data_IF_706361509949
#
_entry.id   IF_706361509949
#
_cell.length_a   1.000
_cell.length_b   1.000
_cell.length_c   1.000
_cell.angle_alpha   90.00
_cell.angle_beta   90.00
_cell.angle_gamma   90.00
#
_symmetry.space_group_name_H-M   'P 1'
#
loop_
_entity.id
_entity.type
_entity.pdbx_description
1 polymer ?
#
# COMPACT_ATOMS: atom_id res chain seq x y z
N UNK A 1 -0.72 42.28 8.67
CA UNK A 1 -0.43 42.01 7.65
C UNK A 1 -1.67 40.86 7.13
N UNK A 2 -2.20 40.85 5.86
CA UNK A 2 -3.12 40.27 5.28
C UNK A 2 -2.57 39.08 5.07
N UNK A 3 -2.84 37.98 5.77
CA UNK A 3 -2.43 36.59 5.83
C UNK A 3 -3.04 36.39 4.39
N UNK A 4 -1.84 35.75 3.49
CA UNK A 4 -2.25 35.27 2.66
C UNK A 4 -2.42 33.81 2.81
N UNK A 5 -3.97 33.08 2.45
CA UNK A 5 -3.72 31.25 2.43
C UNK A 5 -2.90 30.80 2.45
N UNK A 6 -2.49 29.69 3.31
CA UNK A 6 -1.12 29.02 2.54
C UNK A 6 -1.94 28.09 1.30
N UNK A 7 -0.88 27.91 0.54
CA UNK A 7 -0.85 27.90 -0.51
C UNK A 7 -0.36 25.84 -0.81
N UNK A 8 -1.48 25.19 -1.29
CA UNK A 8 -1.35 23.53 -1.34
C UNK A 8 -1.04 23.21 -2.45
N UNK A 9 -0.18 22.58 -3.39
CA UNK A 9 -0.05 21.45 -4.64
C UNK A 9 -0.58 20.23 -4.63
N UNK A 10 -1.51 20.15 -4.92
CA UNK A 10 -2.08 18.62 -5.19
C UNK A 10 -1.45 18.10 -6.52
N UNK A 11 -0.49 16.70 -6.43
CA UNK A 11 0.41 16.64 -7.33
C UNK A 11 -0.37 14.93 -7.84
N UNK A 12 -0.27 14.94 -9.21
CA UNK A 12 -0.66 13.39 -9.61
C UNK A 12 -0.16 13.32 -11.17
N UNK A 13 0.02 12.07 -11.60
CA UNK A 13 0.51 11.97 -12.90
C UNK A 13 -0.42 12.95 -13.99
N UNK A 14 0.17 12.98 -14.98
CA UNK A 14 -0.49 13.62 -16.29
C UNK A 14 0.69 13.96 -17.63
N UNK A 15 0.53 14.39 -18.26
CA UNK A 15 0.93 15.31 -19.48
C UNK A 15 0.76 16.08 -19.58
N UNK A 16 1.77 17.63 -20.41
CA UNK A 16 2.15 18.45 -20.61
C UNK A 16 0.36 19.27 -20.95
N UNK A 17 -0.31 18.55 -21.43
CA UNK A 17 -1.91 18.88 -21.89
C UNK A 17 -2.52 18.86 -20.58
N UNK A 18 -2.73 17.85 -20.06
CA UNK A 18 -3.16 17.65 -18.46
C UNK A 18 -2.88 18.62 -17.87
N UNK A 19 -1.59 19.08 -17.55
CA UNK A 19 -0.97 20.20 -16.58
C UNK A 19 -1.43 21.57 -17.40
N UNK A 20 -1.21 21.82 -18.59
CA UNK A 20 -2.45 23.55 -18.17
C UNK A 20 -3.61 23.25 -19.01
N UNK A 21 -4.23 22.22 -18.74
CA UNK A 21 -5.96 21.94 -18.95
C UNK A 21 -6.40 22.13 -17.43
N UNK A 22 -5.62 21.22 -16.21
CA UNK A 22 -6.12 21.10 -15.16
C UNK A 22 -6.61 22.03 -13.96
N UNK A 23 -7.30 21.88 -13.51
CA UNK A 23 -8.52 22.48 -12.76
C UNK A 23 -8.54 21.92 -11.32
N UNK A 24 -8.85 22.76 -10.32
CA UNK A 24 -9.39 21.71 -8.63
C UNK A 24 -10.26 21.30 -9.02
N UNK A 25 -11.77 21.54 -10.37
CA UNK A 25 -12.42 20.93 -10.63
C UNK A 25 -13.00 19.59 -11.82
N UNK A 26 -11.83 19.51 -12.67
CA UNK A 26 -11.78 18.80 -14.10
C UNK A 26 -11.29 17.30 -13.41
N UNK A 27 -10.98 17.27 -11.97
CA UNK A 27 -10.06 15.90 -12.04
C UNK A 27 -10.83 14.64 -10.68
N UNK A 28 -10.30 13.79 -10.40
CA UNK A 28 -10.93 12.91 -9.38
C UNK A 28 -10.85 13.00 -7.65
N UNK A 29 -9.56 14.28 -7.94
CA UNK A 29 -9.30 15.15 -6.56
C UNK A 29 -10.01 16.30 -6.02
N UNK A 30 -11.33 16.23 -6.68
CA UNK A 30 -11.80 17.56 -7.08
C UNK A 30 -12.75 18.44 -5.67
N UNK A 31 -13.28 16.79 -4.36
CA UNK A 31 -13.98 17.24 -3.47
C UNK A 31 -12.36 17.30 -2.09
N UNK A 32 -11.08 16.84 -2.80
CA UNK A 32 -10.41 17.41 -1.66
C UNK A 32 -9.65 18.78 -1.81
N UNK A 33 -9.82 19.18 -3.17
CA UNK A 33 -9.71 20.43 -2.80
C UNK A 33 -10.87 21.35 -2.83
N UNK A 34 -12.12 20.92 -2.93
CA UNK A 34 -13.48 21.71 -1.74
C UNK A 34 -12.96 21.78 -0.48
N UNK A 35 -12.72 20.69 -0.04
CA UNK A 35 -12.30 20.66 1.70
C UNK A 35 -11.51 21.55 2.21
N UNK A 36 -9.84 21.29 1.35
CA UNK A 36 -9.07 22.32 1.52
C UNK A 36 -9.14 23.65 1.21
N UNK A 37 -10.47 24.19 0.28
CA UNK A 37 -10.41 25.49 0.39
C UNK A 37 -11.70 25.73 0.98
N UNK A 38 -12.56 24.82 1.72
CA UNK A 38 -13.72 25.25 3.02
C UNK A 38 -12.88 25.79 3.89
N UNK A 39 -11.63 25.08 4.77
CA UNK A 39 -10.81 25.11 5.80
C UNK A 39 -9.54 26.20 5.37
N UNK A 40 -9.96 27.20 4.12
CA UNK A 40 -9.14 28.36 4.19
C UNK A 40 -7.72 28.48 3.61
N UNK A 41 -7.63 27.35 2.70
CA UNK A 41 -6.52 26.92 2.15
C UNK A 41 -6.39 27.18 0.74
N UNK A 42 -5.53 27.39 0.02
CA UNK A 42 -5.37 27.57 -1.71
C UNK A 42 -4.77 26.56 -2.15
N UNK A 43 -5.95 25.13 -2.62
CA UNK A 43 -5.19 24.50 -3.37
C UNK A 43 -5.16 24.45 -4.71
N UNK A 44 -3.86 23.93 -5.13
CA UNK A 44 -3.82 24.48 -6.52
C UNK A 44 -3.43 22.69 -7.88
N UNK A 45 -3.85 22.81 -8.11
CA UNK A 45 -3.18 21.00 -9.39
C UNK A 45 -1.33 21.24 -9.64
N UNK A 46 -0.94 20.18 -9.51
CA UNK A 46 0.60 20.25 -9.90
C UNK A 46 0.79 18.94 -10.64
N UNK A 47 0.28 18.49 -11.85
CA UNK A 47 0.51 17.54 -13.02
C UNK A 47 1.85 17.03 -13.00
N UNK A 48 2.60 16.44 -12.60
CA UNK A 48 3.88 15.42 -13.05
C UNK A 48 3.99 14.76 -13.82
N UNK A 49 4.75 15.18 -14.75
CA UNK A 49 5.57 13.75 -15.69
C UNK A 49 7.40 14.38 -15.48
N UNK A 50 7.88 13.13 -16.00
CA UNK A 50 8.98 13.25 -15.52
C UNK A 50 10.14 14.23 -16.84
N UNK A 51 9.14 14.61 -17.71
CA UNK A 51 9.75 15.90 -18.85
C UNK A 51 9.73 17.42 -18.02
N UNK A 52 8.62 17.15 -17.52
CA UNK A 52 8.24 18.56 -16.55
C UNK A 52 8.66 18.59 -14.96
N UNK A 53 9.50 17.85 -14.66
CA UNK A 53 10.27 17.51 -13.30
C UNK A 53 10.95 19.40 -13.01
N UNK A 54 11.42 19.85 -13.85
CA UNK A 54 11.74 20.98 -13.27
C UNK A 54 11.23 22.21 -13.06
N UNK A 55 9.97 22.26 -13.99
CA UNK A 55 8.73 23.13 -13.67
C UNK A 55 7.50 22.92 -12.40
N UNK A 56 8.13 21.18 -12.22
CA UNK A 56 7.12 20.76 -10.94
C UNK A 56 7.37 21.22 -9.56
N UNK A 57 9.48 20.93 -9.67
CA UNK A 57 10.12 21.87 -9.04
C UNK A 57 10.16 22.88 -8.22
N UNK A 58 10.24 23.83 -9.36
CA UNK A 58 9.56 25.51 -9.30
C UNK A 58 8.30 25.51 -8.35
N UNK A 59 7.16 24.71 -8.86
CA UNK A 59 6.23 25.32 -8.45
C UNK A 59 6.27 24.73 -6.99
N UNK A 60 5.99 23.11 -6.75
CA UNK A 60 6.84 22.67 -5.61
C UNK A 60 7.07 23.66 -4.20
N UNK A 61 8.57 24.05 -4.88
CA UNK A 61 8.70 25.27 -3.96
C UNK A 61 8.63 26.62 -3.59
N UNK A 62 7.37 26.74 -4.44
CA UNK A 62 6.47 28.25 -4.29
C UNK A 62 5.45 28.24 -3.81
N UNK A 63 5.11 26.76 -2.85
CA UNK A 63 3.66 26.82 -1.65
C UNK A 63 4.26 25.97 -0.30
N UNK A 64 3.04 25.95 0.35
CA UNK A 64 3.53 25.87 2.14
C UNK A 64 3.42 24.29 2.10
N UNK A 65 2.87 23.55 1.05
CA UNK A 65 2.75 22.01 1.67
C UNK A 65 1.83 21.68 0.45
N UNK A 66 2.63 20.18 0.11
CA UNK A 66 2.63 19.25 -0.99
C UNK A 66 1.26 18.11 -0.35
N UNK A 67 0.56 17.67 -1.47
CA UNK A 67 -0.13 16.42 -1.43
C UNK A 67 0.23 15.99 -2.32
N UNK A 68 0.77 14.18 -2.40
CA UNK A 68 1.58 13.44 -3.43
C UNK A 68 0.24 12.15 -3.54
N UNK A 69 -0.14 11.95 -4.72
CA UNK A 69 -0.96 10.82 -5.13
C UNK A 69 -0.31 10.06 -6.59
N UNK A 70 1.14 9.82 -6.47
CA UNK A 70 1.48 9.04 -7.92
C UNK A 70 1.50 7.71 -7.43
N UNK A 71 1.24 7.15 -7.99
CA UNK A 71 1.99 5.43 -7.93
C UNK A 71 3.42 5.29 -8.34
N UNK A 72 3.83 4.09 -7.50
CA UNK A 72 5.61 4.16 -7.43
C UNK A 72 5.70 3.35 -8.86
N UNK A 73 5.09 2.71 -9.27
CA UNK A 73 5.40 1.81 -10.11
C UNK A 73 3.85 2.61 -11.06
N UNK A 74 3.66 2.91 -12.39
CA UNK A 74 2.38 3.48 -13.13
C UNK A 74 3.17 3.13 -14.74
N UNK A 75 2.22 2.20 -15.20
CA UNK A 75 2.70 2.46 -17.30
C UNK A 75 4.29 2.35 -17.20
N UNK A 76 5.06 1.05 -16.50
CA UNK A 76 6.42 1.30 -16.95
C UNK A 76 7.18 2.75 -16.43
N UNK A 77 6.50 3.78 -15.81
CA UNK A 77 6.84 4.52 -15.68
C UNK A 77 7.76 4.35 -13.65
N UNK A 78 8.28 5.38 -13.23
CA UNK A 78 8.59 5.16 -11.43
C UNK A 78 8.87 6.05 -11.06
N UNK A 79 8.86 6.15 -9.67
CA UNK A 79 9.51 7.52 -9.07
C UNK A 79 10.94 7.83 -8.72
N UNK A 80 11.65 7.20 -9.54
CA UNK A 80 13.44 7.48 -9.49
C UNK A 80 13.11 9.30 -9.88
N UNK A 81 12.94 9.82 -10.17
CA UNK A 81 13.00 11.28 -10.42
C UNK A 81 11.92 11.91 -9.47
N UNK A 82 10.45 11.07 -9.42
CA UNK A 82 9.69 12.24 -8.54
C UNK A 82 10.80 12.13 -6.98
N UNK A 83 10.75 10.67 -6.43
CA UNK A 83 11.41 11.12 -5.02
C UNK A 83 12.47 12.14 -4.54
N UNK A 84 13.33 11.97 -5.38
CA UNK A 84 14.40 13.58 -5.35
C UNK A 84 14.18 14.55 -5.02
N UNK A 85 13.00 15.00 -6.16
CA UNK A 85 12.37 15.99 -5.92
C UNK A 85 11.38 16.70 -4.64
N UNK A 86 10.61 15.49 -4.42
CA UNK A 86 10.03 15.78 -3.00
C UNK A 86 11.03 15.44 -2.18
N UNK A 87 12.25 15.06 -1.93
CA UNK A 87 12.72 15.55 -0.72
C UNK A 87 13.68 16.72 -0.74
N UNK A 88 13.74 17.15 -1.88
CA UNK A 88 14.35 18.73 -2.22
C UNK A 88 13.67 19.76 -1.61
N UNK A 89 12.46 19.42 -1.97
CA UNK A 89 10.76 20.56 -1.56
C UNK A 89 10.54 20.33 0.25
N UNK A 90 10.79 18.98 0.99
CA UNK A 90 10.91 18.84 1.61
C UNK A 90 11.94 19.50 2.70
N UNK A 91 13.05 19.54 2.00
CA UNK A 91 14.51 19.82 2.48
C UNK A 91 13.76 21.30 2.82
N UNK A 92 13.72 22.18 1.56
CA UNK A 92 13.32 23.43 1.76
C UNK A 92 12.72 24.03 2.87
N UNK A 93 11.90 22.78 3.69
CA UNK A 93 10.80 22.81 4.54
C UNK A 93 9.50 23.06 4.61
N UNK A 94 9.15 22.53 3.21
CA UNK A 94 7.43 22.54 2.99
C UNK A 94 7.26 21.01 3.14
N UNK A 95 5.74 21.18 3.49
CA UNK A 95 5.13 20.03 4.08
C UNK A 95 4.76 19.34 2.72
N UNK A 96 5.37 17.80 2.97
CA UNK A 96 4.68 16.14 1.69
C UNK A 96 4.26 15.41 2.54
N UNK A 97 2.81 14.95 1.89
CA UNK A 97 2.45 14.22 2.58
C UNK A 97 2.52 13.02 2.51
N UNK A 98 3.46 12.51 1.72
CA UNK A 98 3.81 11.13 1.68
C UNK A 98 5.21 11.36 1.05
N UNK A 99 5.93 11.32 2.34
CA UNK A 99 7.42 11.63 1.71
C UNK A 99 8.05 9.96 1.56
N UNK A 100 8.86 10.43 0.78
CA UNK A 100 10.06 9.19 -0.14
C UNK A 100 9.99 8.63 1.45
N UNK A 101 11.00 8.80 2.30
CA UNK A 101 11.47 8.02 3.19
C UNK A 101 10.73 7.41 3.76
N UNK A 102 9.38 7.73 4.14
CA UNK A 102 8.40 7.46 5.27
C UNK A 102 7.91 6.32 4.54
N UNK A 103 7.79 6.39 2.61
CA UNK A 103 7.34 5.09 1.76
C UNK A 103 8.00 4.19 2.04
N UNK A 104 9.56 4.67 1.80
CA UNK A 104 10.28 3.35 1.80
C UNK A 104 10.24 2.19 3.09
N UNK A 105 9.80 2.80 4.43
CA UNK A 105 9.90 2.26 5.22
C UNK A 105 8.81 1.45 5.80
N UNK A 106 7.51 2.26 5.46
CA UNK A 106 6.15 1.41 5.72
C UNK A 106 5.31 1.42 3.86
N UNK A 107 5.63 1.36 3.13
CA UNK A 107 4.73 1.38 1.74
C UNK A 107 5.12 0.25 0.72
N UNK A 108 6.06 -0.80 1.63
CA UNK A 108 7.31 -1.27 0.67
C UNK A 108 6.53 -2.90 1.40
N UNK A 109 6.76 -4.04 0.83
CA UNK A 109 6.36 -5.41 1.50
C UNK A 109 7.12 -5.71 2.46
N UNK A 110 8.48 -5.30 2.62
CA UNK A 110 9.35 -5.64 4.23
C UNK A 110 8.50 -5.26 5.15
N UNK A 111 7.53 -4.25 5.14
CA UNK A 111 6.88 -3.89 6.53
C UNK A 111 6.05 -5.23 7.79
N UNK A 112 5.69 -5.68 6.17
CA UNK A 112 5.09 -7.13 6.55
C UNK A 112 6.37 -7.70 7.23
N UNK A 113 7.33 -8.15 6.96
CA UNK A 113 8.04 -8.63 8.08
C UNK A 113 8.79 -7.73 9.50
N UNK A 114 8.95 -6.49 9.48
CA UNK A 114 9.55 -5.75 10.06
C UNK A 114 8.47 -5.65 11.05
N UNK A 115 7.01 -5.86 10.91
CA UNK A 115 6.05 -5.50 11.93
C UNK A 115 5.53 -6.52 12.43
N UNK A 116 6.24 -7.85 12.18
CA UNK A 116 5.61 -9.06 12.17
C UNK A 116 5.01 -10.08 13.66
N UNK A 117 5.88 -9.11 14.55
CA UNK A 117 5.52 -9.21 16.07
C UNK A 117 4.25 -8.43 16.51
N UNK A 118 3.51 -7.13 15.49
CA UNK A 118 2.52 -7.10 15.71
C UNK A 118 1.29 -8.10 16.10
N UNK A 119 0.22 -7.11 16.54
CA UNK A 119 -1.00 -8.00 16.55
C UNK A 119 -1.92 -8.95 15.47
N UNK A 120 -1.04 -7.97 14.17
CA UNK A 120 -1.55 -8.43 12.64
C UNK A 120 -0.70 -9.49 12.28
N UNK A 121 0.70 -9.78 12.91
CA UNK A 121 1.64 -10.64 12.31
C UNK A 121 0.89 -12.03 12.11
N UNK A 122 1.74 -12.64 10.98
CA UNK A 122 2.24 -14.19 11.07
C UNK A 122 3.37 -14.56 10.75
N UNK A 123 3.40 -16.05 10.64
CA UNK A 123 4.94 -16.62 10.67
C UNK A 123 5.80 -15.90 8.97
N UNK A 124 5.86 -14.63 8.99
CA UNK A 124 6.43 -13.76 7.75
C UNK A 124 7.92 -14.07 8.19
N UNK A 125 8.48 -14.58 6.97
CA UNK A 125 9.96 -14.18 6.36
C UNK A 125 10.47 -13.59 5.76
N UNK A 126 11.49 -12.88 5.70
CA UNK A 126 12.21 -12.15 4.63
C UNK A 126 13.17 -12.85 3.77
N UNK A 127 13.45 -13.20 2.53
CA UNK A 127 15.14 -13.45 2.15
C UNK A 127 15.34 -12.76 1.22
N UNK A 128 16.58 -11.99 1.70
CA UNK A 128 17.61 -10.99 1.22
C UNK A 128 18.45 -11.46 -0.62
N UNK A 129 18.49 -12.68 -0.73
CA UNK A 129 19.22 -13.23 -1.53
C UNK A 129 18.62 -14.60 -2.64
N UNK A 130 18.83 -14.55 -3.37
CA UNK A 130 18.37 -15.62 -4.17
C UNK A 130 18.97 -17.22 -3.57
N UNK A 131 20.23 -17.12 -3.33
CA UNK A 131 20.88 -17.93 -2.37
C UNK A 131 19.92 -18.41 -1.10
N UNK A 132 19.87 -17.55 -0.33
CA UNK A 132 19.24 -17.68 1.13
C UNK A 132 18.07 -18.50 0.66
N UNK A 133 17.09 -17.72 -0.10
CA UNK A 133 16.02 -18.12 -0.73
C UNK A 133 16.16 -19.84 -1.03
N UNK A 134 16.85 -19.70 -2.22
CA UNK A 134 16.83 -21.41 -2.52
C UNK A 134 17.34 -22.01 -0.93
N UNK A 135 18.27 -21.88 -0.39
CA UNK A 135 18.16 -23.01 1.25
C UNK A 135 17.38 -22.98 2.33
N UNK A 136 16.92 -21.82 2.21
CA UNK A 136 15.97 -21.81 3.85
C UNK A 136 14.72 -21.92 3.61
N UNK A 137 13.76 -21.27 2.28
CA UNK A 137 12.27 -22.14 2.12
C UNK A 137 11.90 -23.20 1.49
N UNK A 138 13.27 -24.23 0.80
CA UNK A 138 12.40 -25.78 0.24
C UNK A 138 12.23 -26.50 1.77
N UNK A 139 12.90 -26.55 2.95
CA UNK A 139 12.94 -27.15 4.02
C UNK A 139 11.33 -26.87 5.00
N UNK A 140 11.40 -25.11 4.64
CA UNK A 140 10.15 -24.86 5.41
C UNK A 140 8.71 -24.42 4.70
N UNK A 141 8.85 -24.56 3.63
CA UNK A 141 7.36 -24.80 2.61
C UNK A 141 7.35 -26.16 2.72
N UNK A 142 7.64 -26.77 2.85
CA UNK A 142 7.22 -28.55 2.91
C UNK A 142 6.77 -28.66 4.46
N UNK A 143 7.14 -27.90 5.53
CA UNK A 143 6.25 -28.25 6.77
C UNK A 143 5.38 -27.56 6.99
N UNK A 144 5.14 -26.29 6.00
CA UNK A 144 4.07 -25.11 6.83
C UNK A 144 2.88 -25.61 6.01
N UNK A 145 2.67 -26.00 4.77
CA UNK A 145 1.57 -25.61 3.69
C UNK A 145 1.35 -24.64 3.15
N UNK A 146 0.56 -24.60 2.60
CA UNK A 146 0.76 -23.44 1.16
C UNK A 146 0.85 -22.39 1.69
N UNK A 147 2.06 -21.23 1.16
CA UNK A 147 2.76 -20.10 1.33
C UNK A 147 2.15 -19.04 0.40
N UNK A 148 2.33 -17.99 0.40
CA UNK A 148 2.76 -16.41 0.00
C UNK A 148 3.76 -15.69 -0.62
N UNK A 149 4.10 -15.85 -1.27
CA UNK A 149 5.44 -15.23 -1.50
C UNK A 149 5.24 -14.05 -2.34
N UNK A 150 5.84 -13.24 -1.90
CA UNK A 150 5.38 -11.67 -2.51
C UNK A 150 6.99 -10.72 -2.55
N UNK A 151 6.99 -10.26 -3.99
CA UNK A 151 8.39 -9.41 -4.29
C UNK A 151 8.07 -8.22 -3.49
N UNK A 152 9.31 -7.53 -3.09
CA UNK A 152 9.29 -6.46 -2.18
C UNK A 152 8.37 -4.60 -2.56
N UNK A 153 8.55 -4.34 -3.80
CA UNK A 153 7.90 -3.76 -5.04
C UNK A 153 7.59 -4.14 -5.72
N UNK A 154 6.01 -3.56 -5.75
CA UNK A 154 5.31 -4.06 -7.31
C UNK A 154 4.14 -3.23 -6.72
N UNK A 155 2.86 -3.69 -8.28
CA UNK A 155 1.47 -3.08 -8.38
C UNK A 155 0.45 -4.35 -9.44
N UNK A 156 -0.50 -4.05 -9.00
CA UNK A 156 -1.57 -5.02 -9.25
C UNK A 156 -1.71 -6.07 -9.42
N UNK A 157 -1.04 -6.85 -7.74
CA UNK A 157 -0.99 -8.63 -7.67
C UNK A 157 0.35 -8.84 -8.70
N UNK A 158 1.42 -8.03 -9.30
CA UNK A 158 2.39 -8.77 -10.07
C UNK A 158 3.44 -8.62 -8.75
N UNK A 159 3.93 -10.80 -8.89
CA UNK A 159 4.95 -10.62 -8.10
C UNK A 159 4.52 -11.31 -6.90
N UNK A 160 3.14 -11.48 -6.60
CA UNK A 160 2.43 -12.16 -5.55
C UNK A 160 1.78 -13.67 -6.07
N UNK A 161 2.47 -14.69 -5.36
CA UNK A 161 2.20 -15.92 -5.64
C UNK A 161 1.79 -16.50 -4.36
N UNK A 162 1.15 -17.62 -4.54
CA UNK A 162 0.57 -18.71 -3.72
C UNK A 162 1.17 -19.89 -4.17
N UNK A 163 1.74 -20.61 -3.35
CA UNK A 163 2.66 -21.49 -3.55
C UNK A 163 2.55 -22.94 -2.73
N UNK A 164 1.80 -23.84 -3.41
CA UNK A 164 1.21 -25.40 -2.77
C UNK A 164 1.89 -26.32 -3.28
N UNK A 165 2.17 -27.51 -2.41
CA UNK A 165 3.01 -28.33 -2.39
C UNK A 165 1.98 -29.61 -3.10
N UNK A 166 2.40 -30.13 -4.26
CA UNK A 166 1.64 -31.43 -5.11
C UNK A 166 2.06 -32.55 -4.72
N UNK A 167 4.39 -32.70 -4.98
CA UNK A 167 4.16 -33.84 -4.58
C UNK A 167 5.72 -34.22 -5.09
N UNK A 168 6.30 -35.09 -4.69
CA UNK A 168 7.80 -35.60 -4.86
C UNK A 168 7.73 -36.93 -5.42
N UNK A 169 7.61 -37.19 -6.70
CA UNK A 169 7.98 -38.39 -7.51
C UNK A 169 9.34 -39.09 -7.09
N UNK A 170 9.39 -40.50 -7.42
CA UNK A 170 10.70 -40.82 -7.36
C UNK A 170 11.87 -40.53 -8.57
N UNK A 171 12.89 -39.84 -7.81
CA UNK A 171 13.78 -39.75 -8.71
C UNK A 171 13.42 -38.82 -10.09
N UNK A 172 12.41 -37.53 -9.71
CA UNK A 172 12.32 -36.30 -10.07
C UNK A 172 12.71 -35.01 -9.29
N UNK A 173 12.07 -34.19 -9.21
CA UNK A 173 12.25 -33.17 -8.18
C UNK A 173 11.08 -32.34 -7.50
N UNK A 174 10.86 -31.36 -7.23
CA UNK A 174 10.00 -31.44 -6.21
C UNK A 174 8.29 -30.69 -7.08
N UNK A 175 7.27 -30.87 -6.88
CA UNK A 175 6.14 -30.62 -7.78
C UNK A 175 5.69 -29.50 -6.71
N UNK A 176 5.35 -28.15 -7.61
CA UNK A 176 4.16 -27.16 -6.67
C UNK A 176 3.12 -26.69 -7.91
N UNK A 177 2.66 -26.64 -7.23
CA UNK A 177 1.55 -25.58 -7.59
C UNK A 177 1.23 -23.94 -7.33
N UNK A 178 1.39 -23.18 -8.16
CA UNK A 178 1.70 -21.64 -8.38
C UNK A 178 0.89 -20.94 -9.30
N UNK A 179 0.05 -19.70 -8.32
CA UNK A 179 -0.79 -19.23 -9.26
C UNK A 179 -0.24 -17.62 -8.70
N UNK A 180 -0.01 -16.56 -9.84
CA UNK A 180 0.01 -15.38 -9.71
C UNK A 180 -1.11 -14.32 -9.04
N UNK A 181 -1.38 -13.70 -8.45
CA UNK A 181 -2.08 -12.95 -7.99
C UNK A 181 -2.92 -11.80 -9.39
N UNK A 182 -1.83 -11.51 -10.40
CA UNK A 182 -1.94 -10.74 -11.40
C UNK A 182 -3.41 -11.08 -11.83
N UNK A 183 -4.10 -10.13 -12.64
CA UNK A 183 -5.42 -10.49 -13.26
C UNK A 183 -5.41 -11.78 -14.47
N UNK A 184 -6.39 -12.97 -14.73
CA UNK A 184 -6.58 -13.57 -15.60
C UNK A 184 -5.34 -14.68 -15.06
N UNK A 185 -4.31 -14.49 -14.47
CA UNK A 185 -3.74 -15.90 -14.14
C UNK A 185 -4.34 -16.91 -13.62
N UNK A 186 -3.74 -18.14 -14.05
CA UNK A 186 -4.32 -19.33 -13.62
C UNK A 186 -3.23 -20.85 -12.96
N UNK A 187 -3.51 -21.27 -12.23
CA UNK A 187 -2.55 -22.18 -11.53
C UNK A 187 -1.64 -22.95 -12.50
N UNK A 188 -0.07 -23.30 -11.97
CA UNK A 188 0.74 -23.77 -13.42
C UNK A 188 0.59 -25.04 -12.12
N UNK A 189 1.58 -25.97 -12.53
CA UNK A 189 2.10 -26.96 -11.68
C UNK A 189 3.34 -27.13 -12.39
N UNK A 190 4.59 -26.87 -11.89
CA UNK A 190 5.98 -26.70 -11.96
C UNK A 190 6.87 -27.66 -11.03
N UNK A 191 7.95 -27.42 -11.42
CA UNK A 191 9.01 -27.96 -10.35
C UNK A 191 9.72 -26.65 -9.65
N UNK A 192 9.79 -26.73 -8.26
CA UNK A 192 10.27 -26.26 -7.33
C UNK A 192 11.71 -25.15 -7.89
N UNK A 193 12.47 -25.59 -8.13
CA UNK A 193 13.43 -25.38 -8.81
C UNK A 193 13.56 -24.08 -10.01
N UNK A 194 12.30 -24.40 -10.98
CA UNK A 194 12.43 -23.49 -11.76
C UNK A 194 11.91 -22.53 -11.25
N UNK A 195 10.66 -22.67 -10.23
CA UNK A 195 9.77 -21.76 -9.86
C UNK A 195 11.27 -20.54 -9.24
N UNK A 196 11.70 -21.25 -7.84
CA UNK A 196 12.71 -20.20 -7.61
C UNK A 196 13.81 -19.72 -8.38
N UNK A 197 14.42 -19.97 -9.40
CA UNK A 197 14.85 -19.69 -10.74
C UNK A 197 13.86 -18.36 -10.74
N UNK A 198 12.51 -18.14 -10.99
CA UNK A 198 11.37 -17.38 -11.77
C UNK A 198 11.80 -16.17 -10.99
N UNK A 199 11.98 -16.26 -9.74
CA UNK A 199 12.00 -15.13 -8.87
C UNK A 199 13.29 -14.91 -8.64
N UNK A 200 14.21 -15.20 -9.20
CA UNK A 200 15.69 -14.48 -9.09
C UNK A 200 15.43 -13.19 -8.82
N UNK A 201 14.95 -12.68 -10.40
CA UNK A 201 15.26 -10.98 -10.79
C UNK A 201 14.35 -10.31 -9.26
N UNK A 202 13.54 -10.78 -8.01
CA UNK A 202 13.26 -9.88 -7.14
C UNK A 202 14.10 -9.52 -6.35
N UNK A 203 15.38 -10.10 -6.24
CA UNK A 203 16.38 -9.78 -5.51
C UNK A 203 17.39 -8.48 -6.32
N UNK A 204 16.77 -8.00 -7.45
CA UNK A 204 17.85 -6.95 -8.15
C UNK A 204 17.73 -5.54 -7.53
N UNK A 205 18.48 -4.90 -7.18
CA UNK A 205 18.50 -3.19 -6.64
C UNK A 205 17.64 -3.23 -5.57
N UNK A 206 18.08 -3.77 -4.58
CA UNK A 206 17.85 -3.72 -3.31
C UNK A 206 16.41 -4.71 -3.29
N UNK A 207 15.75 -5.09 -3.49
CA UNK A 207 14.86 -6.05 -3.41
C UNK A 207 15.01 -7.44 -3.10
N UNK A 208 13.79 -7.46 -2.22
CA UNK A 208 13.72 -9.20 -1.34
C UNK A 208 12.58 -10.27 -1.61
N UNK A 209 12.59 -11.00 -0.74
CA UNK A 209 11.03 -11.77 -1.01
C UNK A 209 10.67 -11.89 0.05
N UNK A 210 8.96 -11.65 0.62
CA UNK A 210 8.50 -11.98 1.58
C UNK A 210 7.20 -12.38 1.66
N UNK A 211 7.85 -14.00 2.67
CA UNK A 211 6.73 -15.36 2.98
C UNK A 211 5.95 -15.52 3.65
N UNK A 212 4.81 -15.33 3.26
CA UNK A 212 3.48 -15.75 4.53
C UNK A 212 2.73 -16.19 4.40
N UNK A 213 1.85 -17.55 5.39
CA UNK A 213 0.96 -18.27 5.23
C UNK A 213 -0.08 -17.72 4.51
N UNK A 214 -0.51 -18.76 3.75
CA UNK A 214 -1.37 -18.45 2.59
C UNK A 214 -3.14 -18.50 3.89
N UNK A 215 -3.47 -17.22 3.83
CA UNK A 215 -4.67 -17.64 5.05
C UNK A 215 -5.99 -17.79 4.08
N UNK A 216 -6.62 -19.15 4.66
CA UNK A 216 -7.72 -19.61 3.79
C UNK A 216 -8.97 -19.04 4.05
N UNK A 217 -9.26 -18.20 4.97
CA UNK A 217 -10.48 -17.12 4.49
C UNK A 217 -10.23 -16.04 3.45
N UNK A 218 -9.38 -15.94 2.76
CA UNK A 218 -9.13 -15.48 1.80
C UNK A 218 -10.43 -14.72 1.03
N UNK A 219 -11.25 -15.90 0.29
CA UNK A 219 -12.55 -16.18 -0.29
C UNK A 219 -13.55 -15.47 0.76
N UNK A 220 -13.22 -15.04 1.84
CA UNK A 220 -14.38 -14.10 2.55
C UNK A 220 -14.18 -12.75 2.66
N UNK A 221 -13.13 -12.08 1.91
CA UNK A 221 -12.17 -10.92 1.41
C UNK A 221 -11.60 -10.12 2.38
N UNK A 222 -11.48 -8.89 1.82
CA UNK A 222 -9.84 -7.86 2.20
C UNK A 222 -10.76 -6.38 2.64
N UNK A 223 -10.45 -6.19 3.84
CA UNK A 223 -10.83 -4.94 4.68
C UNK A 223 -9.67 -4.28 4.58
N UNK A 224 -9.78 -2.83 3.72
CA UNK A 224 -9.19 -1.74 3.42
C UNK A 224 -9.24 -0.67 4.40
N UNK A 225 -8.37 -0.81 5.50
CA UNK A 225 -8.62 -0.10 6.88
C UNK A 225 -7.78 1.64 6.04
N UNK A 226 -8.47 3.10 6.03
CA UNK A 226 -7.63 4.28 5.36
C UNK A 226 -7.29 4.91 6.88
N UNK A 227 -6.20 5.87 6.25
CA UNK A 227 -5.62 6.22 7.64
C UNK A 227 -5.45 7.25 7.29
N UNK A 228 -6.03 8.52 8.23
CA UNK A 228 -5.07 10.37 8.26
C UNK A 228 -4.72 10.04 9.45
N UNK A 229 -2.76 10.37 9.31
CA UNK A 229 -2.18 10.30 10.74
C UNK A 229 -2.35 9.13 11.24
N UNK A 230 -2.60 8.86 12.08
CA UNK A 230 -2.83 7.98 13.12
C UNK A 230 -4.76 7.52 13.72
N UNK A 231 -5.43 8.57 12.59
CA UNK A 231 -6.78 8.41 12.97
C UNK A 231 -6.87 7.30 11.69
N UNK A 232 -7.73 6.36 11.87
CA UNK A 232 -8.92 5.75 11.19
C UNK A 232 -10.20 6.56 10.29
N UNK A 233 -10.14 6.61 9.17
CA UNK A 233 -11.06 7.61 8.42
C UNK A 233 -12.08 6.67 7.82
N UNK A 234 -11.98 5.55 7.85
CA UNK A 234 -13.22 4.85 7.23
C UNK A 234 -12.40 3.20 6.57
N UNK A 235 -13.01 2.84 5.69
CA UNK A 235 -12.93 1.60 5.41
C UNK A 235 -13.72 1.08 4.04
N UNK A 236 -12.49 0.06 3.12
CA UNK A 236 -13.44 -0.31 2.16
C UNK A 236 -13.14 -1.84 2.33
N UNK A 237 -14.59 -2.64 2.22
CA UNK A 237 -14.55 -4.21 2.18
C UNK A 237 -14.73 -4.72 0.39
N UNK A 238 -13.77 -5.73 0.29
CA UNK A 238 -14.08 -5.83 -0.96
C UNK A 238 -13.82 -7.58 -0.86
N UNK A 239 -14.77 -8.23 -1.61
CA UNK A 239 -14.28 -10.12 -2.02
C UNK A 239 -13.07 -9.84 -3.02
N UNK A 240 -11.50 -10.22 -2.16
CA UNK A 240 -10.86 -11.00 -3.08
C UNK A 240 -10.49 -12.19 -3.63
N UNK A 241 -10.59 -12.83 -4.61
CA UNK A 241 -10.48 -13.85 -5.27
C UNK A 241 -9.39 -13.81 -6.18
N UNK A 242 -8.30 -13.20 -6.06
CA UNK A 242 -7.08 -13.09 -6.63
C UNK A 242 -6.28 -14.59 -5.68
N UNK A 243 -5.17 -15.47 -6.38
CA UNK A 243 -4.83 -16.53 -5.78
C UNK A 243 -5.98 -17.88 -5.06
N UNK A 244 -7.58 -17.80 -5.40
CA UNK A 244 -8.29 -18.37 -5.25
C UNK A 244 -8.68 -19.89 -7.01
N UNK A 245 -8.53 -20.57 -6.27
CA UNK A 245 -8.26 -21.68 -7.42
C UNK A 245 -9.66 -21.62 -7.76
N UNK A 246 -10.48 -21.89 -8.91
CA UNK A 246 -11.87 -21.59 -9.52
C UNK A 246 -12.02 -23.52 -9.42
N UNK A 247 -13.21 -24.22 -8.70
CA UNK A 247 -13.48 -24.99 -8.36
C UNK A 247 -13.56 -25.78 -9.92
N UNK A 248 -12.94 -27.09 -9.68
CA UNK A 248 -13.21 -27.80 -10.89
C UNK A 248 -14.58 -28.68 -11.71
N UNK A 249 -14.29 -27.76 -12.89
CA UNK A 249 -15.76 -28.33 -13.63
C UNK A 249 -15.89 -27.31 -15.03
N UNK A 250 -15.96 -27.72 -15.81
CA UNK A 250 -16.31 -27.49 -17.40
C UNK A 250 -16.64 -26.08 -16.99
N UNK A 251 -16.57 -24.74 -17.33
CA UNK A 251 -17.38 -23.10 -17.06
C UNK A 251 -17.02 -22.53 -15.92
N UNK A 252 -16.30 -22.84 -15.22
CA UNK A 252 -15.92 -21.84 -14.00
C UNK A 252 -15.20 -20.78 -14.41
N UNK A 253 -16.01 -19.92 -14.56
CA UNK A 253 -15.27 -18.68 -14.90
C UNK A 253 -14.51 -17.62 -14.08
N UNK A 254 -13.53 -17.38 -14.11
CA UNK A 254 -12.34 -16.30 -13.26
C UNK A 254 -13.61 -15.46 -12.58
N UNK A 255 -13.21 -16.18 -11.00
CA UNK A 255 -14.65 -15.24 -10.45
C UNK A 255 -13.60 -13.68 -9.98
N UNK A 256 -14.23 -12.74 -10.35
CA UNK A 256 -14.16 -11.01 -10.53
C UNK A 256 -13.92 -10.54 -9.72
N UNK A 257 -13.10 -9.69 -8.75
CA UNK A 257 -12.55 -8.74 -7.59
C UNK A 257 -14.47 -8.13 -7.43
N UNK A 258 -15.14 -8.41 -6.67
CA UNK A 258 -16.32 -7.98 -6.52
C UNK A 258 -16.21 -5.90 -6.10
N UNK A 259 -16.92 -5.12 -6.46
CA UNK A 259 -17.31 -3.71 -6.37
C UNK A 259 -16.49 -3.79 -4.89
N UNK A 260 -15.84 -2.28 -4.42
CA UNK A 260 -14.92 -2.09 -3.44
C UNK A 260 -16.61 -1.66 -2.76
N UNK A 261 -17.22 -1.88 -1.30
CA UNK A 261 -18.06 -1.31 -0.20
C UNK A 261 -17.06 -0.31 0.51
N UNK A 262 -17.43 1.03 0.48
CA UNK A 262 -17.29 1.96 1.37
C UNK A 262 -17.96 2.27 2.59
N UNK A 263 -17.27 2.29 3.73
CA UNK A 263 -17.90 2.31 5.09
C UNK A 263 -17.40 3.64 5.48
N UNK A 264 -18.04 4.33 6.56
CA UNK A 264 -17.29 5.32 7.55
C UNK A 264 -16.87 4.61 8.72
N UNK A 265 -15.86 5.25 8.48
CA UNK A 265 -15.10 5.14 10.22
C UNK A 265 -15.63 4.70 11.53
N UNK A 266 -17.03 4.82 11.76
CA UNK A 266 -18.51 4.61 13.03
C UNK A 266 -18.77 3.11 12.21
N UNK A 267 -18.68 2.78 11.27
CA UNK A 267 -19.17 1.40 10.93
C UNK A 267 -19.11 0.59 12.26
N UNK A 268 -20.14 -0.18 12.39
CA UNK A 268 -20.21 -0.84 13.79
C UNK A 268 -19.34 -2.57 13.58
N UNK A 269 -18.99 -3.15 12.19
CA UNK A 269 -18.45 -4.54 11.88
C UNK A 269 -16.40 -3.76 12.02
N UNK A 270 -16.74 -2.70 11.99
CA UNK A 270 -14.71 -2.15 12.10
C UNK A 270 -14.36 -1.88 13.13
N UNK A 271 -15.26 -1.73 14.22
CA UNK A 271 -15.39 -0.98 15.57
C UNK A 271 -13.59 -1.65 16.35
N UNK A 272 -13.68 -2.77 16.22
CA UNK A 272 -12.77 -3.77 16.75
C UNK A 272 -10.98 -3.42 15.79
N UNK A 273 -11.21 -3.66 14.86
CA UNK A 273 -10.19 -3.00 13.39
C UNK A 273 -9.77 -1.82 14.01
N UNK A 274 -10.75 -1.15 14.12
CA UNK A 274 -10.16 0.54 14.45
C UNK A 274 -9.71 0.79 16.02
N UNK A 275 -10.33 0.45 16.95
CA UNK A 275 -9.74 0.36 17.94
C UNK A 275 -8.39 0.07 18.20
N UNK A 276 -7.94 -1.47 17.57
CA UNK A 276 -6.39 -2.03 17.24
C UNK A 276 -5.71 -1.31 16.87
N UNK A 277 -5.97 -0.72 15.72
CA UNK A 277 -5.53 0.12 14.63
C UNK A 277 -5.26 1.54 15.06
N UNK A 278 -5.64 2.40 15.99
CA UNK A 278 -5.75 3.41 16.61
C UNK A 278 -4.97 3.34 18.18
N UNK A 279 -5.13 2.12 18.75
CA UNK A 279 -4.70 2.55 19.62
C UNK A 279 -3.03 1.23 19.88
N UNK A 280 -2.84 0.56 19.38
CA UNK A 280 -2.27 -0.97 19.56
C UNK A 280 -1.04 -0.63 18.64
N UNK A 281 -2.26 -1.00 17.18
CA UNK A 281 -0.66 -1.33 15.96
C UNK A 281 -0.47 -0.13 15.33
N UNK A 282 -0.55 0.81 15.18
CA UNK A 282 0.12 2.29 14.42
C UNK A 282 1.27 2.38 15.12
N UNK A 283 0.48 3.15 16.62
CA UNK A 283 1.95 3.48 17.38
C UNK A 283 3.33 2.18 17.43
N UNK A 284 2.90 0.85 17.66
CA UNK A 284 3.90 0.10 17.39
C UNK A 284 4.55 -0.07 16.24
N UNK A 285 4.04 0.04 15.21
CA UNK A 285 4.48 0.18 13.89
C UNK A 285 4.87 1.19 13.82
N UNK A 286 4.94 2.25 14.40
CA UNK A 286 5.93 3.47 14.00
C UNK A 286 7.16 3.17 14.88
N UNK A 287 7.06 3.05 16.14
CA UNK A 287 8.23 2.32 16.92
C UNK A 287 8.59 1.45 16.67
N UNK A 288 8.71 0.56 15.99
CA UNK A 288 9.05 -0.63 14.68
C UNK A 288 10.14 -0.02 14.37
N UNK A 289 9.39 1.17 13.13
CA UNK A 289 9.97 2.02 12.09
C UNK A 289 10.41 2.95 11.78
N UNK A 290 10.78 3.38 13.39
CA UNK A 290 11.21 4.90 14.13
C UNK A 290 10.77 5.87 12.56
N UNK A 291 9.07 5.70 12.72
CA UNK A 291 8.28 6.58 12.38
C UNK A 291 7.84 7.83 13.01
N UNK A 292 7.58 8.85 13.48
CA UNK A 292 7.03 10.35 14.04
C UNK A 292 5.90 10.34 13.82
N UNK A 293 5.25 10.84 14.73
CA UNK A 293 4.09 10.77 14.48
C UNK A 293 3.67 12.20 13.15
N UNK A 294 4.36 13.20 13.91
CA UNK A 294 4.60 14.20 12.30
C UNK A 294 4.96 13.97 11.04
N UNK A 295 5.54 12.55 11.18
CA UNK A 295 5.98 12.17 9.59
C UNK A 295 4.97 11.22 9.22
N UNK A 296 3.72 10.92 9.81
CA UNK A 296 2.88 9.83 8.97
C UNK A 296 2.08 10.54 8.04
N UNK A 297 2.03 9.67 7.04
CA UNK A 297 1.46 10.27 5.57
C UNK A 297 -0.42 11.35 6.00
N UNK A 298 -0.61 11.91 5.19
CA UNK A 298 -1.98 12.96 5.58
C UNK A 298 -3.46 11.41 5.12
N UNK A 299 -2.65 10.88 3.97
CA UNK A 299 -3.62 9.27 3.62
C UNK A 299 -2.70 8.31 3.72
N UNK A 300 -3.49 7.03 4.36
CA UNK A 300 -2.20 5.91 3.95
C UNK A 300 -3.67 5.13 4.22
N UNK A 301 -3.65 3.58 3.47
CA UNK A 301 -4.03 2.43 3.86
C UNK A 301 -3.37 1.41 4.39
N UNK A 302 -4.47 0.62 4.95
CA UNK A 302 -3.56 -0.92 5.65
C UNK A 302 -4.82 -1.75 5.09
N UNK A 303 -4.48 -2.54 4.03
CA UNK A 303 -5.12 -3.68 3.49
C UNK A 303 -5.02 -5.62 4.82
N UNK A 304 -6.10 -5.53 5.29
CA UNK A 304 -6.38 -7.29 6.05
C UNK A 304 -6.90 -7.61 5.41
N UNK A 305 -6.34 -8.92 5.18
CA UNK A 305 -7.27 -10.45 5.52
C UNK A 305 -7.70 -10.83 7.16
N UNK A 306 -8.81 -11.85 6.91
CA UNK A 306 -9.50 -12.48 7.76
C UNK A 306 -8.25 -13.53 8.27
N UNK A 307 -8.20 -13.53 9.77
CA UNK A 307 -7.11 -14.42 9.80
C UNK A 307 -7.78 -15.95 10.90
N UNK A 308 -7.27 -16.53 11.25
CA UNK A 308 -7.91 -17.98 12.07
C UNK A 308 -8.88 -16.97 12.86
N UNK A 309 -10.27 -17.31 13.51
CA UNK A 309 -10.82 -17.04 14.90
C UNK A 309 -9.68 -17.05 15.87
N UNK A 310 -9.67 -16.72 16.80
CA UNK A 310 -9.39 -16.33 18.59
C UNK A 310 -10.08 -17.46 19.00
N UNK A 311 -9.70 -17.58 20.06
CA UNK A 311 -10.18 -18.56 20.99
C UNK A 311 -11.65 -18.35 21.80
N UNK A 312 -12.20 -17.40 21.58
CA UNK A 312 -13.71 -16.66 21.53
C UNK A 312 -13.79 -16.92 20.43
N UNK A 313 -13.50 -16.92 19.38
CA UNK A 313 -14.54 -16.87 17.73
C UNK A 313 -14.26 -15.77 17.21
N UNK A 314 -13.89 -14.70 17.80
CA UNK A 314 -14.04 -13.45 17.16
C UNK A 314 -12.81 -13.42 16.01
N UNK A 315 -13.15 -11.94 14.97
CA UNK A 315 -12.22 -12.18 13.50
C UNK A 315 -10.60 -11.87 14.28
N UNK A 316 -9.57 -12.33 13.67
CA UNK A 316 -8.23 -12.05 14.05
C UNK A 316 -8.14 -11.72 11.88
N UNK A 317 -7.47 -10.36 11.76
CA UNK A 317 -6.71 -9.30 10.83
C UNK A 317 -5.43 -9.65 10.66
N UNK A 318 -5.32 -10.26 8.98
CA UNK A 318 -3.52 -10.64 8.75
C UNK A 318 -3.21 -9.34 8.14
N UNK A 319 -2.24 -8.49 8.33
CA UNK A 319 -1.47 -7.48 7.02
C UNK A 319 -1.14 -7.79 6.36
N UNK A 320 -1.60 -7.37 4.97
CA UNK A 320 -1.21 -8.07 3.45
C UNK A 320 -0.37 -6.92 2.73
N UNK A 321 -0.81 -5.56 2.89
CA UNK A 321 -0.17 -4.79 2.33
C UNK A 321 -0.22 -3.30 3.00
N UNK A 322 0.55 -2.08 3.46
CA UNK A 322 0.40 -0.97 3.58
C UNK A 322 0.57 0.07 2.34
N UNK A 323 -0.30 0.71 1.59
CA UNK A 323 0.10 1.79 0.56
C UNK A 323 -0.17 2.89 1.19
N UNK A 324 1.08 3.91 0.77
CA UNK A 324 1.34 4.91 1.07
C UNK A 324 1.40 6.14 0.38
N UNK A 325 1.35 6.16 -0.91
CA UNK A 325 1.05 6.95 -2.08
C UNK A 325 0.68 7.34 -2.99
N UNK A 326 -0.07 6.61 -3.43
CA UNK A 326 -1.54 7.32 -4.35
C UNK A 326 -2.79 6.38 -3.96
N UNK A 327 -3.41 6.55 -1.97
CA UNK A 327 -4.63 6.12 -1.94
C UNK A 327 -5.64 6.21 -2.67
N UNK A 328 -6.49 5.78 -3.66
CA UNK A 328 -7.60 6.05 -4.08
C UNK A 328 -8.37 4.75 -4.46
N UNK A 329 -9.54 4.71 -4.71
CA UNK A 329 -10.60 5.45 -4.55
C UNK A 329 -10.52 5.22 -2.61
N UNK A 330 -11.51 6.77 -1.91
CA UNK A 330 -11.20 7.05 -0.63
C UNK A 330 -12.56 7.15 -0.43
N UNK A 331 -13.43 6.87 1.51
CA UNK A 331 -14.33 6.64 1.59
C UNK A 331 -14.85 8.41 1.72
N UNK A 332 -15.88 8.82 1.41
CA UNK A 332 -16.79 9.79 1.27
C UNK A 332 -16.36 10.72 2.62
N UNK A 333 -15.99 10.75 3.93
CA UNK A 333 -15.64 11.73 4.61
C UNK A 333 -14.18 11.90 4.68
N UNK A 334 -13.43 11.11 4.25
CA UNK A 334 -12.12 11.33 3.74
C UNK A 334 -11.59 12.69 3.55
N UNK A 335 -12.25 13.25 2.39
CA UNK A 335 -11.55 14.83 2.31
C UNK A 335 -11.44 15.69 3.16
N UNK A 336 -12.87 15.25 3.65
CA UNK A 336 -12.71 16.69 4.99
C UNK A 336 -11.69 16.66 6.27
N UNK A 337 -11.65 14.69 6.34
CA UNK A 337 -10.66 14.38 7.73
C UNK A 337 -8.99 14.86 6.69
N UNK A 338 -8.66 14.79 5.52
CA UNK A 338 -7.60 15.33 4.93
C UNK A 338 -7.08 17.14 5.25
N UNK A 339 -8.29 17.17 5.11
CA UNK A 339 -8.01 19.20 5.30
C UNK A 339 -7.66 19.76 6.66
N UNK A 340 -8.83 18.81 7.75
CA UNK A 340 -8.15 18.84 9.23
C UNK A 340 -6.81 18.43 9.17
N UNK A 341 -6.43 17.28 9.15
CA UNK A 341 -5.10 16.64 9.42
C UNK A 341 -4.38 17.84 8.36
N UNK A 342 -4.27 18.38 7.36
CA UNK A 342 -3.34 19.52 6.46
C UNK A 342 -3.31 20.58 7.81
N UNK A 343 -4.47 21.39 8.03
CA UNK A 343 -4.44 22.38 9.07
C UNK A 343 -3.74 21.87 10.52
N UNK A 344 -4.15 21.35 10.73
CA UNK A 344 -2.92 20.47 12.21
C UNK A 344 -1.74 20.82 11.78
N UNK A 345 -1.20 20.06 10.57
CA UNK A 345 0.00 20.27 10.60
C UNK A 345 0.83 21.37 10.34
N UNK A 346 -0.14 22.56 9.21
CA UNK A 346 0.72 23.49 9.51
C UNK A 346 0.81 23.93 10.08
N UNK A 347 -0.22 24.19 11.26
CA UNK A 347 0.16 25.11 12.84
C UNK A 347 1.14 23.84 13.53
N UNK A 348 0.95 23.04 13.43
CA UNK A 348 2.32 22.30 14.30
C UNK A 348 3.80 23.03 13.39
N UNK A 349 4.10 22.85 11.85
CA UNK A 349 5.10 23.61 11.68
C UNK A 349 5.25 25.02 11.95
N UNK A 350 4.28 25.78 12.00
CA UNK A 350 4.56 27.53 12.31
C UNK A 350 4.95 27.62 13.84
N UNK A 351 4.75 26.34 14.95
CA UNK A 351 5.00 26.98 15.84
C UNK A 351 6.02 25.92 16.47
N UNK A 352 6.97 25.38 15.68
CA UNK A 352 8.10 24.77 15.30
C UNK A 352 9.45 25.54 15.00
N UNK A 353 9.18 26.15 13.98
CA UNK A 353 9.62 27.58 13.27
C UNK A 353 9.99 28.76 14.09
#
# INVERSE_FOLDING_TARGET
MTNSPPRIAIVWRGDRDARCAATPQNNRFHRIFEELAAVGFAPEPAVFDEELADEVLEQLLAVDAVLVWVNPLDDGKTREILDPLLRQVAKAGRFVSAHPDVILKMGVKEVLYETRHIGWGVDTRLYRTGADFRQTFVPTFLAAGPRVLKQNRGNGGQGIWKVEFTGAPRGGGTLISVLEAKSSSVPETIDLSDFISRCDTYFTEGGCIIDQPFQSRLPEGMIRCYMSGSRVVGFGQQLVKALVTPPSGPGGEPLQPGPRMMHPASAEPFQTLRTRMESEWTPEMMSTLGIEAASLPIIWDADFLYGPPDTAGNDTYVLCEINVSSVFAIPDEAPAEIARAMASRLEQSSKSA
#
